data_IF_771497085366
#
_entry.id   IF_771497085366
#
_cell.length_a   1.000
_cell.length_b   1.000
_cell.length_c   1.000
_cell.angle_alpha   90.00
_cell.angle_beta   90.00
_cell.angle_gamma   90.00
#
_symmetry.space_group_name_H-M   'P 1'
#
loop_
_entity.id
_entity.type
_entity.pdbx_description
1 polymer ?
#
# COMPACT_ATOMS: atom_id res chain seq x y z
N UNK A 1 -29.91 -16.12 -0.27
CA UNK A 1 -30.50 -16.39 -1.42
C UNK A 1 -31.54 -16.55 -0.82
N UNK A 2 -32.66 -16.39 -1.86
CA UNK A 2 -34.16 -17.05 -1.15
C UNK A 2 -34.19 -18.50 -1.31
N UNK A 3 -35.25 -19.67 -0.78
CA UNK A 3 -35.44 -20.68 -1.35
C UNK A 3 -35.25 -21.10 -2.66
N UNK A 4 -35.76 -20.64 -3.11
CA UNK A 4 -36.56 -21.12 -4.72
C UNK A 4 -35.27 -20.76 -5.42
N UNK A 5 -33.69 -19.92 -5.06
CA UNK A 5 -32.71 -20.00 -5.87
C UNK A 5 -31.92 -21.04 -5.26
N UNK A 6 -32.28 -21.46 -3.73
CA UNK A 6 -31.08 -21.95 -3.72
C UNK A 6 -31.50 -23.13 -3.86
N UNK A 7 -32.99 -24.16 -3.97
CA UNK A 7 -33.32 -25.46 -4.43
C UNK A 7 -32.87 -25.72 -5.99
N UNK A 8 -32.74 -24.06 -6.67
CA UNK A 8 -32.48 -24.17 -8.74
C UNK A 8 -31.10 -24.68 -8.18
N UNK A 9 -30.06 -24.01 -7.40
CA UNK A 9 -28.59 -24.09 -8.00
C UNK A 9 -28.74 -25.61 -7.11
N UNK A 10 -28.99 -26.03 -6.52
CA UNK A 10 -28.76 -27.49 -5.60
C UNK A 10 -29.13 -28.58 -6.55
N UNK A 11 -30.43 -28.25 -6.78
CA UNK A 11 -31.03 -29.65 -7.79
C UNK A 11 -30.32 -29.26 -8.99
N UNK A 12 -29.91 -28.36 -10.17
CA UNK A 12 -28.88 -28.24 -10.88
C UNK A 12 -27.18 -29.04 -11.07
N UNK A 13 -26.85 -28.30 -9.75
CA UNK A 13 -25.64 -28.94 -9.30
C UNK A 13 -25.62 -30.51 -8.93
N UNK A 14 -26.28 -31.30 -8.51
CA UNK A 14 -26.28 -32.23 -8.12
C UNK A 14 -26.64 -33.33 -9.15
N UNK A 15 -27.83 -32.95 -9.96
CA UNK A 15 -28.71 -33.40 -11.19
C UNK A 15 -27.51 -33.04 -12.47
N UNK A 16 -26.34 -32.44 -12.55
CA UNK A 16 -25.54 -32.10 -13.66
C UNK A 16 -24.29 -33.58 -12.96
N UNK A 17 -23.99 -33.89 -11.60
CA UNK A 17 -22.88 -34.75 -11.26
C UNK A 17 -23.76 -35.78 -11.40
N UNK A 18 -24.72 -36.55 -11.19
CA UNK A 18 -25.58 -37.58 -11.80
C UNK A 18 -25.27 -37.69 -12.65
N UNK A 19 -26.01 -37.07 -13.76
CA UNK A 19 -26.22 -36.87 -15.31
C UNK A 19 -24.26 -36.97 -16.15
N UNK A 20 -23.55 -36.84 -15.34
CA UNK A 20 -21.95 -37.11 -15.92
C UNK A 20 -21.60 -38.28 -15.20
N UNK A 21 -22.09 -39.07 -13.80
CA UNK A 21 -21.79 -40.22 -13.33
C UNK A 21 -22.21 -41.69 -14.40
N UNK A 22 -23.82 -40.94 -14.56
CA UNK A 22 -24.45 -41.87 -15.52
C UNK A 22 -23.99 -42.10 -17.10
N UNK A 23 -23.80 -40.99 -17.62
CA UNK A 23 -23.20 -41.05 -18.88
C UNK A 23 -21.93 -41.64 -18.37
N UNK A 24 -20.62 -41.73 -17.89
CA UNK A 24 -19.58 -42.55 -17.43
C UNK A 24 -19.55 -43.60 -17.55
N UNK A 25 -21.16 -44.27 -16.94
CA UNK A 25 -21.03 -45.76 -16.70
C UNK A 25 -21.99 -46.28 -18.16
N UNK A 26 -22.81 -45.42 -18.56
CA UNK A 26 -23.36 -46.00 -19.92
C UNK A 26 -22.35 -46.26 -20.68
N UNK A 27 -21.72 -44.96 -21.21
CA UNK A 27 -20.48 -45.45 -22.24
C UNK A 27 -19.24 -46.51 -21.68
N UNK A 28 -19.13 -47.07 -20.41
CA UNK A 28 -18.55 -47.78 -20.56
C UNK A 28 -19.10 -49.38 -19.89
N UNK A 29 -20.71 -49.57 -19.93
CA UNK A 29 -20.98 -50.67 -20.73
C UNK A 29 -21.07 -51.49 -22.05
N UNK A 30 -21.22 -50.54 -23.11
CA UNK A 30 -20.74 -50.70 -24.20
C UNK A 30 -19.67 -51.29 -24.81
N UNK A 31 -18.30 -50.89 -23.53
CA UNK A 31 -16.71 -50.78 -24.25
C UNK A 31 -16.39 -52.33 -24.27
N UNK A 32 -15.71 -52.64 -25.25
CA UNK A 32 -14.52 -54.00 -25.36
C UNK A 32 -13.83 -54.09 -23.79
N UNK A 33 -13.29 -55.43 -23.59
CA UNK A 33 -13.27 -55.87 -22.50
C UNK A 33 -11.85 -55.63 -22.40
N UNK A 34 -10.65 -55.23 -23.64
CA UNK A 34 -9.53 -55.47 -23.98
C UNK A 34 -9.28 -54.37 -25.01
N UNK A 35 -7.92 -53.61 -25.07
CA UNK A 35 -7.89 -52.81 -25.89
C UNK A 35 -7.62 -53.54 -27.46
N UNK A 36 -7.80 -53.10 -28.21
CA UNK A 36 -7.67 -53.55 -29.77
C UNK A 36 -7.22 -52.43 -31.01
N UNK A 37 -7.06 -52.95 -31.68
CA UNK A 37 -6.83 -51.73 -33.22
C UNK A 37 -7.73 -51.63 -34.28
N UNK A 38 -8.56 -52.43 -33.88
CA UNK A 38 -9.95 -52.02 -34.48
C UNK A 38 -10.52 -51.37 -34.74
N UNK A 39 -11.09 -50.89 -35.91
CA UNK A 39 -11.43 -49.29 -36.36
C UNK A 39 -13.42 -49.27 -36.40
N UNK A 40 -13.88 -48.44 -36.13
CA UNK A 40 -15.49 -47.98 -36.46
C UNK A 40 -15.76 -48.32 -37.67
N UNK A 41 -15.06 -48.29 -38.47
CA UNK A 41 -15.32 -48.99 -39.92
C UNK A 41 -15.73 -47.03 -40.82
N UNK A 42 -15.43 -46.73 -40.47
CA UNK A 42 -15.97 -44.98 -40.99
C UNK A 42 -14.16 -44.33 -40.80
N UNK A 43 -13.84 -43.46 -42.09
CA UNK A 43 -13.11 -42.86 -42.00
C UNK A 43 -13.96 -41.54 -42.58
N UNK A 44 -13.12 -40.26 -41.97
CA UNK A 44 -12.83 -38.56 -41.93
C UNK A 44 -11.83 -38.40 -42.35
N UNK A 45 -11.34 -37.79 -43.58
CA UNK A 45 -10.13 -36.93 -43.57
C UNK A 45 -8.90 -37.71 -43.63
N UNK A 46 -8.71 -39.05 -44.29
CA UNK A 46 -7.95 -39.64 -43.99
C UNK A 46 -7.62 -40.89 -42.14
N UNK A 47 -8.82 -39.85 -41.17
CA UNK A 47 -8.79 -40.06 -39.32
C UNK A 47 -9.75 -41.26 -39.75
N UNK A 48 -9.30 -42.10 -38.73
CA UNK A 48 -9.82 -43.56 -38.63
C UNK A 48 -10.12 -43.49 -36.56
N UNK A 49 -10.90 -43.96 -35.78
CA UNK A 49 -11.18 -44.20 -34.81
C UNK A 49 -10.68 -45.36 -34.28
N UNK A 50 -10.45 -45.93 -33.48
CA UNK A 50 -10.63 -47.24 -32.64
C UNK A 50 -11.68 -47.34 -31.61
N UNK A 51 -12.02 -48.34 -31.28
CA UNK A 51 -12.78 -48.69 -30.80
C UNK A 51 -12.52 -49.40 -29.00
N UNK A 52 -11.52 -48.45 -28.55
CA UNK A 52 -10.89 -48.71 -27.23
C UNK A 52 -11.45 -48.65 -26.14
N UNK A 53 -11.80 -49.55 -25.18
CA UNK A 53 -12.18 -49.00 -23.65
C UNK A 53 -11.11 -48.06 -23.01
N UNK A 54 -11.97 -47.66 -21.96
CA UNK A 54 -11.71 -45.93 -21.80
C UNK A 54 -10.55 -46.88 -20.64
N UNK A 55 -9.32 -45.88 -20.48
CA UNK A 55 -8.04 -46.64 -20.13
C UNK A 55 -9.12 -46.81 -18.33
N UNK A 56 -8.65 -47.91 -17.75
CA UNK A 56 -9.19 -47.99 -16.03
C UNK A 56 -8.92 -47.27 -14.80
N UNK A 57 -7.74 -46.79 -15.11
CA UNK A 57 -7.03 -45.33 -14.33
C UNK A 57 -7.80 -44.08 -14.28
N UNK A 58 -7.92 -43.78 -15.99
CA UNK A 58 -8.65 -42.84 -16.16
C UNK A 58 -10.26 -42.58 -15.55
N UNK A 59 -10.45 -43.71 -15.92
CA UNK A 59 -11.81 -44.38 -15.35
C UNK A 59 -12.14 -43.88 -13.94
N UNK A 60 -11.03 -45.26 -13.03
CA UNK A 60 -11.00 -44.54 -11.35
C UNK A 60 -10.77 -43.10 -11.09
N UNK A 61 -9.93 -42.15 -11.91
CA UNK A 61 -9.71 -41.02 -11.64
C UNK A 61 -10.82 -40.02 -11.70
N UNK A 62 -11.48 -40.69 -12.69
CA UNK A 62 -13.27 -39.72 -12.92
C UNK A 62 -14.15 -40.25 -11.85
N UNK A 63 -14.48 -41.24 -11.39
CA UNK A 63 -15.18 -41.53 -10.40
C UNK A 63 -14.70 -40.93 -9.15
N UNK A 64 -13.42 -40.93 -8.96
CA UNK A 64 -12.77 -40.29 -7.84
C UNK A 64 -12.86 -39.03 -7.80
N UNK A 65 -13.10 -38.33 -8.93
CA UNK A 65 -13.42 -36.52 -8.82
C UNK A 65 -14.51 -36.48 -8.55
N UNK A 66 -15.71 -37.78 -8.51
CA UNK A 66 -17.06 -37.35 -7.82
C UNK A 66 -17.02 -37.09 -6.60
N UNK A 67 -16.65 -38.34 -6.49
CA UNK A 67 -16.41 -38.45 -4.51
C UNK A 67 -16.22 -37.31 -4.31
N UNK A 68 -14.76 -36.94 -4.35
CA UNK A 68 -14.62 -35.44 -3.75
C UNK A 68 -15.38 -34.42 -4.09
N UNK A 69 -16.28 -34.11 -5.67
CA UNK A 69 -16.92 -33.03 -5.90
C UNK A 69 -18.00 -33.43 -4.61
N UNK A 70 -18.47 -34.47 -4.37
CA UNK A 70 -19.82 -34.75 -3.24
C UNK A 70 -18.92 -34.46 -2.07
N UNK A 71 -17.88 -35.07 -1.53
CA UNK A 71 -17.75 -34.55 -0.33
C UNK A 71 -16.99 -33.07 0.07
N UNK A 72 -16.54 -32.44 -0.98
CA UNK A 72 -16.21 -30.85 -0.67
C UNK A 72 -17.66 -30.11 -0.99
N UNK A 73 -18.49 -29.99 -1.16
CA UNK A 73 -20.16 -29.63 -1.18
C UNK A 73 -20.88 -30.17 -0.05
N UNK A 74 -20.21 -31.63 0.26
CA UNK A 74 -21.03 -31.53 1.70
C UNK A 74 -20.20 -30.61 3.26
N UNK A 75 -18.99 -30.54 2.96
CA UNK A 75 -18.14 -29.39 3.95
C UNK A 75 -18.15 -28.49 3.43
N UNK A 76 -18.25 -27.88 2.43
CA UNK A 76 -18.38 -26.41 1.81
C UNK A 76 -19.15 -25.77 1.49
N UNK A 77 -19.78 -24.61 1.74
CA UNK A 77 -21.08 -23.96 0.85
C UNK A 77 -20.86 -23.95 -0.60
N UNK A 78 -21.79 -23.83 -1.06
CA UNK A 78 -21.93 -24.18 -2.82
C UNK A 78 -23.16 -24.68 -3.03
N UNK A 79 -24.14 -25.70 -2.63
CA UNK A 79 -25.11 -25.92 -2.85
C UNK A 79 -26.66 -25.00 -2.29
N UNK A 80 -26.52 -23.88 -3.05
CA UNK A 80 -27.87 -23.05 -2.50
C UNK A 80 -26.98 -22.16 -0.56
N UNK A 81 -28.39 -22.31 -0.49
CA UNK A 81 -27.93 -22.07 1.11
C UNK A 81 -26.95 -22.86 2.08
N UNK A 82 -27.05 -24.37 1.64
CA UNK A 82 -26.29 -24.95 2.25
C UNK A 82 -24.62 -24.13 2.81
N UNK A 83 -24.31 -24.57 3.88
CA UNK A 83 -23.61 -24.15 4.90
C UNK A 83 -22.30 -24.39 5.21
N UNK A 84 -22.32 -25.86 4.50
CA UNK A 84 -21.43 -27.31 4.68
C UNK A 84 -20.91 -27.57 6.48
N UNK A 85 -20.20 -28.52 6.61
CA UNK A 85 -20.11 -28.79 7.86
C UNK A 85 -18.42 -29.27 7.94
N UNK A 86 -17.74 -28.31 7.11
CA UNK A 86 -16.35 -28.34 7.71
C UNK A 86 -16.19 -27.80 9.05
N UNK A 87 -15.92 -28.87 9.96
CA UNK A 87 -15.38 -28.65 11.60
C UNK A 87 -14.40 -27.28 12.04
N UNK A 88 -14.65 -26.75 13.02
CA UNK A 88 -13.49 -25.70 12.96
C UNK A 88 -13.97 -24.05 12.88
N UNK A 89 -15.10 -23.88 12.33
CA UNK A 89 -16.10 -22.87 11.73
C UNK A 89 -17.04 -22.08 12.31
N UNK A 90 -17.53 -22.60 14.24
CA UNK A 90 -18.54 -22.27 14.64
C UNK A 90 -17.99 -20.75 15.21
N UNK A 91 -17.35 -20.41 15.46
CA UNK A 91 -16.65 -19.26 15.92
C UNK A 91 -15.08 -18.79 15.34
N UNK A 92 -14.71 -17.68 15.79
CA UNK A 92 -13.95 -17.35 15.25
C UNK A 92 -12.45 -17.69 16.35
N UNK A 93 -12.71 -17.66 17.70
CA UNK A 93 -11.65 -17.98 18.50
C UNK A 93 -12.92 -18.46 19.91
N UNK A 94 -12.12 -19.02 20.98
CA UNK A 94 -13.25 -19.29 22.06
C UNK A 94 -13.87 -18.53 22.66
N UNK A 95 -15.43 -18.59 22.72
CA UNK A 95 -16.12 -17.17 22.87
C UNK A 95 -16.59 -16.08 22.26
N UNK A 96 -15.73 -16.40 21.06
CA UNK A 96 -16.14 -14.99 19.73
C UNK A 96 -16.32 -15.39 18.92
N UNK A 97 -17.76 -15.08 18.68
CA UNK A 97 -18.81 -15.36 17.20
C UNK A 97 -18.27 -14.71 16.23
N UNK A 98 -18.10 -15.01 14.99
CA UNK A 98 -17.92 -14.16 13.94
C UNK A 98 -18.39 -12.84 13.96
N UNK A 99 -18.57 -11.96 12.70
CA UNK A 99 -18.75 -10.54 12.58
C UNK A 99 -20.24 -10.49 12.33
N UNK A 100 -20.81 -11.67 11.02
CA UNK A 100 -22.28 -11.60 11.05
C UNK A 100 -22.92 -12.66 11.79
N UNK A 101 -22.56 -13.38 13.18
CA UNK A 101 -23.37 -14.17 13.54
C UNK A 101 -23.47 -15.90 13.34
N UNK A 102 -23.22 -16.12 11.91
CA UNK A 102 -23.61 -17.24 11.60
C UNK A 102 -21.85 -18.14 11.47
N UNK A 103 -22.49 -19.45 11.95
CA UNK A 103 -21.36 -20.78 11.71
C UNK A 103 -21.50 -20.69 10.05
N UNK A 104 -20.34 -21.78 10.43
CA UNK A 104 -20.03 -22.57 8.79
C UNK A 104 -18.88 -21.60 8.49
N UNK A 105 -18.05 -22.60 6.89
CA UNK A 105 -17.12 -21.65 6.50
C UNK A 105 -17.34 -20.78 5.92
N UNK A 106 -16.62 -19.76 5.80
CA UNK A 106 -16.74 -18.40 4.47
C UNK A 106 -15.67 -17.72 4.34
N UNK A 107 -15.59 -17.07 3.32
CA UNK A 107 -13.87 -16.90 3.02
C UNK A 107 -13.62 -15.52 4.05
N UNK A 108 -14.65 -15.10 4.32
CA UNK A 108 -14.99 -13.79 5.23
C UNK A 108 -14.50 -14.44 6.95
N UNK A 109 -15.00 -15.34 7.41
CA UNK A 109 -15.22 -16.05 8.01
C UNK A 109 -13.00 -16.60 8.42
N UNK A 110 -12.48 -17.50 7.31
CA UNK A 110 -11.54 -17.31 7.14
C UNK A 110 -10.38 -16.60 7.26
N UNK A 111 -10.80 -15.87 6.83
CA UNK A 111 -10.03 -13.99 7.40
C UNK A 111 -10.12 -13.85 8.45
N UNK A 112 -11.21 -13.52 9.03
CA UNK A 112 -11.43 -13.43 10.17
C UNK A 112 -10.63 -14.30 11.44
N UNK A 113 -10.42 -15.56 11.16
CA UNK A 113 -10.21 -16.37 12.22
C UNK A 113 -8.35 -16.45 11.87
N UNK A 114 -8.10 -15.88 10.59
CA UNK A 114 -6.76 -15.76 10.35
C UNK A 114 -6.20 -14.49 11.03
N UNK A 115 -6.70 -13.28 10.80
CA UNK A 115 -6.47 -12.06 11.53
C UNK A 115 -6.93 -12.05 12.98
N UNK A 116 -7.35 -12.65 13.92
CA UNK A 116 -7.60 -13.09 14.96
C UNK A 116 -6.34 -13.59 15.73
N UNK A 117 -6.15 -14.91 15.13
CA UNK A 117 -4.59 -15.62 15.23
C UNK A 117 -3.28 -14.67 15.34
N UNK A 118 -3.50 -13.88 14.01
CA UNK A 118 -2.15 -12.61 13.94
C UNK A 118 -1.98 -11.91 15.30
N UNK A 119 -3.24 -11.07 15.50
CA UNK A 119 -3.22 -10.15 16.31
C UNK A 119 -3.46 -10.97 17.71
N UNK A 120 -3.45 -12.06 17.83
CA UNK A 120 -2.99 -12.99 19.44
C UNK A 120 -1.56 -13.22 19.32
N UNK A 121 -0.66 -13.22 18.19
CA UNK A 121 0.43 -13.86 18.24
C UNK A 121 1.45 -12.43 17.67
N UNK A 122 0.79 -11.42 17.76
CA UNK A 122 1.97 -10.11 16.86
C UNK A 122 1.19 -8.82 18.10
N UNK A 123 0.02 -9.19 18.46
CA UNK A 123 -0.73 -8.04 19.04
C UNK A 123 0.28 -7.61 20.32
N UNK A 124 0.67 -8.67 21.43
CA UNK A 124 1.41 -7.76 22.04
C UNK A 124 2.93 -7.51 21.73
N UNK A 125 3.24 -7.70 20.87
CA UNK A 125 4.38 -7.22 20.49
C UNK A 125 4.09 -5.79 19.30
N UNK A 126 3.22 -5.07 18.94
CA UNK A 126 2.89 -3.85 18.68
C UNK A 126 2.02 -3.19 19.96
N UNK A 127 1.82 -4.61 20.89
CA UNK A 127 1.63 -2.88 22.22
C UNK A 127 2.64 -2.85 22.61
N UNK A 128 3.78 -3.69 23.00
CA UNK A 128 4.66 -3.17 23.95
C UNK A 128 5.27 -2.01 23.28
N UNK A 129 5.55 -2.16 21.80
CA UNK A 129 6.08 -1.12 20.73
C UNK A 129 5.37 0.31 21.13
N UNK A 130 4.07 0.52 21.19
CA UNK A 130 3.15 1.37 21.13
C UNK A 130 3.12 2.19 22.26
N UNK A 131 3.54 1.15 23.55
CA UNK A 131 3.43 1.56 25.02
C UNK A 131 4.98 2.23 25.40
N UNK A 132 5.67 2.56 24.34
CA UNK A 132 7.10 2.78 24.59
C UNK A 132 7.17 5.05 23.91
N UNK A 133 8.16 5.38 24.75
CA UNK A 133 8.19 6.81 23.72
C UNK A 133 9.17 6.70 22.48
N UNK A 134 8.77 7.11 21.27
CA UNK A 134 9.14 6.81 20.07
C UNK A 134 10.87 6.51 20.14
N UNK A 135 11.55 8.11 20.64
CA UNK A 135 12.88 7.53 20.95
C UNK A 135 13.42 6.55 21.86
N UNK A 136 12.41 6.00 22.48
CA UNK A 136 13.68 4.51 23.13
C UNK A 136 12.48 3.24 21.91
N UNK A 137 11.77 3.54 21.21
CA UNK A 137 11.42 2.43 20.02
C UNK A 137 12.49 2.44 18.62
N UNK A 138 13.20 3.72 18.78
CA UNK A 138 13.84 4.41 17.58
C UNK A 138 15.52 3.42 17.79
N UNK A 139 15.87 2.86 19.59
CA UNK A 139 16.65 2.27 19.81
C UNK A 139 16.68 0.94 19.63
N UNK A 140 15.52 0.29 19.31
CA UNK A 140 15.19 -1.20 19.61
C UNK A 140 15.77 -1.79 18.22
N UNK A 141 16.65 -2.49 17.97
CA UNK A 141 16.68 -3.38 16.60
C UNK A 141 15.46 -4.11 16.07
N UNK A 142 14.55 -4.52 17.05
CA UNK A 142 13.18 -5.08 16.69
C UNK A 142 12.61 -4.41 16.26
N UNK A 143 12.27 -3.42 16.40
CA UNK A 143 11.59 -2.18 16.49
C UNK A 143 11.83 -1.79 14.65
N UNK A 144 12.84 -1.20 15.16
CA UNK A 144 13.42 -0.92 13.53
C UNK A 144 13.62 -1.87 12.45
N UNK A 145 13.79 -3.20 12.29
CA UNK A 145 13.34 -3.90 11.59
C UNK A 145 12.10 -4.08 11.37
N UNK A 146 11.60 -3.76 11.95
CA UNK A 146 9.69 -3.89 12.24
C UNK A 146 9.04 -2.80 11.13
N UNK A 147 9.50 -1.76 11.38
CA UNK A 147 9.24 -0.10 11.36
C UNK A 147 9.69 -0.08 9.54
N UNK A 148 11.19 -0.46 9.04
CA UNK A 148 11.81 -0.84 8.03
C UNK A 148 11.19 -1.29 6.73
N UNK A 149 10.12 -2.38 7.68
CA UNK A 149 9.51 -3.27 6.58
C UNK A 149 8.28 -2.73 6.24
N UNK A 150 7.68 -1.97 7.28
CA UNK A 150 6.36 -0.98 6.79
C UNK A 150 6.60 0.13 6.08
N UNK A 151 8.00 0.96 6.17
CA UNK A 151 8.92 1.36 5.41
C UNK A 151 8.21 1.28 4.24
N UNK A 152 9.18 0.03 3.81
CA UNK A 152 9.47 -0.67 2.53
C UNK A 152 8.12 -0.65 1.94
N UNK A 153 7.35 -1.15 2.69
CA UNK A 153 5.59 -1.48 1.92
C UNK A 153 4.49 -0.32 1.51
N UNK A 154 4.64 0.64 2.34
CA UNK A 154 3.94 1.61 2.37
C UNK A 154 4.28 2.92 2.11
N UNK A 155 5.62 3.48 2.16
CA UNK A 155 6.47 4.67 2.23
C UNK A 155 7.55 4.93 1.00
N UNK A 156 8.15 3.81 0.80
CA UNK A 156 8.96 3.89 0.27
C UNK A 156 9.17 4.45 -1.34
N UNK A 157 7.52 4.33 -1.44
CA UNK A 157 7.01 4.32 -3.25
C UNK A 157 7.09 5.78 -3.75
N UNK A 158 6.89 6.88 -2.37
CA UNK A 158 7.36 8.36 -2.86
C UNK A 158 8.64 8.72 -1.77
N UNK A 159 8.87 8.40 -0.82
CA UNK A 159 10.04 8.67 -0.04
C UNK A 159 11.32 7.70 -0.89
N UNK A 160 11.37 7.30 -1.53
CA UNK A 160 12.18 6.24 -2.20
C UNK A 160 12.81 5.07 -1.40
N UNK A 161 13.25 4.22 -1.55
CA UNK A 161 13.62 2.90 -0.93
C UNK A 161 15.43 2.95 0.09
N UNK A 162 15.66 4.05 0.15
CA UNK A 162 16.64 4.27 0.47
C UNK A 162 15.84 5.53 2.02
N UNK A 163 14.59 6.31 1.50
CA UNK A 163 14.28 6.97 2.21
C UNK A 163 14.77 8.42 1.82
N UNK A 164 15.29 8.54 0.87
CA UNK A 164 16.20 10.12 0.22
C UNK A 164 15.41 10.34 -0.48
N UNK A 165 14.14 10.24 -0.40
CA UNK A 165 13.00 11.03 -1.24
C UNK A 165 13.45 11.35 -2.91
N UNK A 166 12.49 12.01 -3.54
CA UNK A 166 12.86 12.42 -4.90
C UNK A 166 12.08 13.92 -5.12
N UNK A 167 11.99 14.02 -6.84
CA UNK A 167 11.70 15.62 -7.25
C UNK A 167 9.86 15.36 -6.22
N UNK A 168 9.69 16.34 -5.64
CA UNK A 168 8.49 16.31 -4.93
C UNK A 168 8.28 15.96 -3.70
N UNK A 169 9.43 14.80 -3.29
CA UNK A 169 9.24 13.81 -1.75
C UNK A 169 10.00 14.13 -1.22
N UNK A 170 10.23 14.51 0.74
CA UNK A 170 11.18 14.78 0.96
C UNK A 170 12.01 13.74 1.34
N UNK A 171 13.06 13.84 1.38
CA UNK A 171 14.31 13.12 2.23
C UNK A 171 14.36 13.10 3.27
N UNK A 172 14.18 11.61 3.83
CA UNK A 172 13.62 11.45 5.69
C UNK A 172 15.17 11.63 6.24
N UNK A 173 16.01 11.37 5.61
CA UNK A 173 17.66 11.16 6.32
C UNK A 173 18.47 12.03 7.14
N UNK A 174 17.95 13.28 6.40
CA UNK A 174 18.56 14.50 6.93
C UNK A 174 18.48 15.31 7.83
N UNK A 175 18.56 16.37 8.12
CA UNK A 175 17.80 17.31 9.60
C UNK A 175 17.08 18.27 8.88
N UNK A 176 16.39 18.41 7.53
CA UNK A 176 15.77 19.60 7.28
C UNK A 176 14.26 19.05 7.19
N UNK A 177 13.63 19.09 8.24
CA UNK A 177 12.15 18.88 8.82
C UNK A 177 11.10 20.16 8.24
N UNK A 178 10.26 20.08 7.60
CA UNK A 178 9.47 20.91 6.86
C UNK A 178 8.32 21.23 7.88
N UNK A 179 7.79 20.37 8.44
CA UNK A 179 6.75 20.26 9.59
C UNK A 179 7.17 20.19 11.03
N UNK A 180 8.35 19.89 11.46
CA UNK A 180 9.32 19.84 12.58
C UNK A 180 9.71 18.11 12.48
N UNK A 181 10.91 18.15 13.16
CA UNK A 181 11.88 17.03 13.27
C UNK A 181 11.62 16.29 14.52
N UNK A 182 10.66 16.48 15.71
CA UNK A 182 10.83 15.75 17.13
C UNK A 182 9.59 14.99 16.52
N UNK A 183 9.71 13.66 17.71
CA UNK A 183 9.06 12.49 17.35
C UNK A 183 7.55 13.08 17.53
N UNK A 184 6.98 13.84 18.08
CA UNK A 184 5.77 14.47 18.40
C UNK A 184 5.31 15.00 16.29
N UNK A 185 6.25 15.87 15.88
CA UNK A 185 6.13 16.06 14.72
C UNK A 185 5.63 15.32 13.63
N UNK A 186 6.97 14.11 13.74
CA UNK A 186 6.72 12.85 12.55
C UNK A 186 5.16 12.19 13.01
N UNK A 187 5.20 11.79 14.01
CA UNK A 187 4.10 11.39 14.20
C UNK A 187 2.76 11.70 14.02
N UNK A 188 2.97 13.13 13.96
CA UNK A 188 1.31 13.74 13.79
C UNK A 188 1.85 14.01 12.32
N UNK A 189 2.68 13.78 11.48
CA UNK A 189 2.53 14.05 10.05
C UNK A 189 2.27 12.15 9.77
N UNK A 190 2.68 11.63 10.07
CA UNK A 190 2.56 10.34 9.52
C UNK A 190 1.16 10.09 9.71
N UNK A 191 0.48 10.26 11.32
CA UNK A 191 -0.99 9.93 11.14
C UNK A 191 -2.08 10.73 10.63
N UNK A 192 -1.86 12.31 10.84
CA UNK A 192 -2.52 13.04 10.05
C UNK A 192 -2.60 13.78 9.16
N UNK A 193 -1.21 13.28 8.42
CA UNK A 193 -1.22 13.64 7.05
C UNK A 193 -0.49 15.28 7.36
N UNK A 194 -0.20 15.56 6.08
CA UNK A 194 0.18 16.96 6.12
C UNK A 194 -0.33 17.48 4.79
N UNK A 195 -0.66 18.79 4.35
CA UNK A 195 -0.68 19.57 3.08
C UNK A 195 -0.24 20.76 3.20
N UNK A 196 0.78 21.22 2.49
CA UNK A 196 0.96 22.14 1.95
C UNK A 196 0.65 23.32 1.45
N UNK A 197 0.46 24.48 1.52
CA UNK A 197 0.24 25.64 0.78
C UNK A 197 1.20 26.37 0.02
N UNK A 198 1.68 26.65 -0.89
CA UNK A 198 2.28 28.14 -1.22
C UNK A 198 2.06 28.25 -2.39
N UNK A 199 1.11 29.88 -2.41
CA UNK A 199 0.31 30.10 -3.20
C UNK A 199 0.94 30.64 -4.26
N UNK A 200 0.36 30.64 -5.33
CA UNK A 200 0.79 31.20 -6.83
C UNK A 200 1.15 32.89 -6.24
N UNK A 201 2.21 32.95 -7.06
CA UNK A 201 2.60 34.66 -6.96
C UNK A 201 2.95 35.36 -8.43
N UNK A 202 2.41 34.44 -9.76
CA UNK A 202 2.54 35.00 -10.99
C UNK A 202 2.02 36.42 -11.17
N UNK A 203 0.65 36.30 -11.09
CA UNK A 203 -0.28 37.39 -10.93
C UNK A 203 -0.02 38.74 -10.63
N UNK A 204 0.38 38.01 -9.03
CA UNK A 204 0.26 39.27 -8.40
C UNK A 204 1.69 40.02 -8.40
N UNK A 205 2.63 39.15 -9.04
CA UNK A 205 4.33 39.83 -8.87
C UNK A 205 4.62 40.02 -10.26
N UNK A 206 4.26 39.75 -11.46
CA UNK A 206 4.79 39.67 -12.67
C UNK A 206 5.72 38.74 -12.33
N UNK A 207 6.12 38.86 -14.18
CA UNK A 207 7.06 38.22 -14.65
C UNK A 207 8.50 38.37 -13.82
N UNK A 208 8.70 39.93 -13.96
CA UNK A 208 10.21 40.95 -12.95
C UNK A 208 9.94 40.57 -11.72
N UNK A 209 8.73 40.49 -10.83
CA UNK A 209 8.70 40.04 -9.48
C UNK A 209 9.02 38.71 -8.98
N UNK A 210 8.57 37.78 -9.66
CA UNK A 210 8.96 36.21 -9.66
C UNK A 210 10.25 36.14 -9.88
N UNK A 211 11.05 37.02 -11.31
CA UNK A 211 12.78 36.45 -11.01
C UNK A 211 13.13 37.59 -10.36
N UNK A 212 12.54 38.75 -9.51
CA UNK A 212 13.47 39.42 -8.47
C UNK A 212 13.73 38.72 -6.96
N UNK A 213 12.56 38.02 -6.49
CA UNK A 213 12.33 37.00 -5.62
C UNK A 213 13.15 35.66 -5.94
N UNK A 214 12.99 34.95 -6.83
CA UNK A 214 14.13 34.20 -7.30
C UNK A 214 15.73 34.34 -7.13
N UNK A 215 16.05 35.88 -7.64
CA UNK A 215 17.44 35.85 -7.45
C UNK A 215 17.59 36.50 -5.90
N UNK A 216 16.91 36.89 -5.27
CA UNK A 216 17.15 37.23 -3.86
C UNK A 216 17.31 35.53 -3.06
N UNK A 217 16.16 34.67 -3.51
CA UNK A 217 16.10 33.52 -2.70
C UNK A 217 17.61 33.05 -3.15
N UNK A 218 18.34 32.90 -4.01
CA UNK A 218 19.14 31.99 -4.77
C UNK A 218 21.03 32.56 -4.23
N UNK A 219 20.85 33.68 -4.09
CA UNK A 219 21.86 34.75 -3.92
C UNK A 219 21.79 34.94 -2.36
N UNK A 220 21.02 35.44 -1.61
CA UNK A 220 21.30 35.98 -0.16
C UNK A 220 20.56 35.01 0.80
N UNK A 221 19.81 34.36 0.10
CA UNK A 221 19.56 33.07 1.35
C UNK A 221 19.98 31.52 1.05
N UNK A 222 20.55 31.26 -0.45
CA UNK A 222 20.79 30.48 -0.42
C UNK A 222 22.91 30.67 -0.74
N UNK A 223 22.86 31.42 -1.10
CA UNK A 223 24.33 32.12 -1.01
C UNK A 223 24.87 31.27 -2.31
N UNK A 224 24.22 30.78 -3.39
CA UNK A 224 24.67 30.65 -4.64
C UNK A 224 25.24 31.59 -5.90
N UNK A 225 25.70 31.55 -6.65
CA UNK A 225 26.17 32.65 -7.57
C UNK A 225 24.95 32.45 -8.70
N UNK A 226 24.53 34.40 -9.14
CA UNK A 226 23.27 34.23 -9.79
C UNK A 226 23.20 33.54 -11.20
N UNK A 227 22.18 33.83 -12.15
CA UNK A 227 22.82 33.54 -13.37
C UNK A 227 23.21 34.98 -13.82
N UNK A 228 24.50 34.58 -15.50
CA UNK A 228 24.42 35.93 -16.06
C UNK A 228 23.61 36.30 -16.57
N UNK A 229 23.49 38.28 -16.41
CA UNK A 229 22.19 39.13 -16.57
C UNK A 229 21.28 39.15 -15.62
N UNK A 230 21.59 38.57 -14.81
CA UNK A 230 20.61 39.48 -12.98
C UNK A 230 21.33 39.88 -12.05
N UNK A 231 20.74 40.92 -12.49
CA UNK A 231 21.51 42.24 -11.48
C UNK A 231 21.68 42.44 -10.08
N UNK A 232 22.40 43.13 -9.50
CA UNK A 232 22.25 43.90 -7.71
C UNK A 232 20.95 44.34 -7.45
N UNK A 233 20.62 44.95 -8.43
CA UNK A 233 19.00 45.67 -8.22
C UNK A 233 17.86 45.17 -8.45
N UNK A 234 18.09 43.76 -9.30
CA UNK A 234 16.88 42.88 -9.02
C UNK A 234 16.84 41.89 -8.10
N UNK A 235 18.30 41.87 -7.11
CA UNK A 235 18.18 41.01 -6.15
C UNK A 235 17.60 41.82 -4.95
N UNK A 236 17.90 43.33 -5.04
CA UNK A 236 17.57 44.49 -3.75
C UNK A 236 15.86 44.43 -3.87
N UNK A 237 15.34 44.43 -5.06
CA UNK A 237 13.99 44.56 -5.46
C UNK A 237 13.26 43.09 -5.13
N UNK A 238 14.14 41.99 -4.97
CA UNK A 238 13.63 40.76 -4.85
C UNK A 238 13.58 40.99 -2.95
N UNK A 239 14.24 41.57 -2.33
CA UNK A 239 15.13 41.50 -1.10
C UNK A 239 13.46 42.11 -0.50
N UNK A 240 13.16 43.23 -1.19
CA UNK A 240 11.86 44.25 -0.82
C UNK A 240 10.36 43.23 -0.76
N UNK A 241 10.27 42.59 -1.71
CA UNK A 241 9.23 41.68 -2.19
C UNK A 241 8.94 40.67 -0.95
N UNK A 242 10.13 39.95 -0.74
CA UNK A 242 10.51 39.09 0.02
C UNK A 242 9.85 39.35 1.79
N UNK A 243 10.62 41.16 1.85
CA UNK A 243 10.00 41.46 3.34
C UNK A 243 8.32 41.60 3.04
N UNK A 244 7.74 41.28 2.46
CA UNK A 244 6.51 41.97 2.14
C UNK A 244 5.35 41.24 2.21
N UNK A 245 6.15 40.09 1.22
CA UNK A 245 5.15 38.65 0.97
C UNK A 245 5.14 37.30 1.55
N UNK A 246 6.85 36.63 1.19
CA UNK A 246 7.25 35.73 1.93
C UNK A 246 7.46 35.58 3.39
N UNK A 247 8.05 36.45 3.62
CA UNK A 247 8.44 36.59 5.18
C UNK A 247 7.43 36.02 6.06
N UNK A 248 6.07 36.50 5.91
CA UNK A 248 4.81 35.92 6.35
C UNK A 248 4.68 34.15 7.06
N UNK A 249 5.17 33.64 5.88
CA UNK A 249 5.62 32.04 6.01
C UNK A 249 6.97 31.48 6.11
N UNK A 250 7.94 32.05 5.28
CA UNK A 250 9.05 31.69 5.63
C UNK A 250 10.10 32.51 6.76
N UNK A 251 9.73 33.58 7.46
CA UNK A 251 10.16 34.21 8.32
C UNK A 251 11.44 35.47 7.46
N UNK A 252 12.13 36.03 8.71
CA UNK A 252 12.91 37.34 7.84
C UNK A 252 14.26 36.97 7.25
N UNK A 253 14.47 35.69 8.04
CA UNK A 253 16.47 35.20 7.21
C UNK A 253 15.49 33.88 6.58
N UNK A 254 14.20 33.60 5.84
CA UNK A 254 14.11 32.65 5.30
C UNK A 254 14.28 31.17 5.72
N UNK A 255 14.25 31.59 7.43
CA UNK A 255 14.14 29.71 7.63
C UNK A 255 13.13 29.16 7.51
N UNK A 256 11.94 29.50 7.19
CA UNK A 256 10.77 28.73 7.38
C UNK A 256 9.97 28.87 8.56
N UNK A 257 9.12 27.80 8.85
CA UNK A 257 7.86 27.79 9.94
C UNK A 257 7.59 26.56 10.13
N UNK A 258 7.98 25.67 10.67
CA UNK A 258 7.42 24.48 10.86
C UNK A 258 5.29 24.11 10.41
N UNK A 259 5.06 25.28 11.44
CA UNK A 259 3.53 25.47 11.88
C UNK A 259 3.00 25.05 10.55
N UNK A 260 3.67 26.12 9.10
CA UNK A 260 3.13 26.21 7.96
C UNK A 260 3.67 25.18 6.74
N UNK A 261 4.60 23.90 7.69
CA UNK A 261 5.25 23.49 6.68
C UNK A 261 5.92 24.28 5.38
N UNK A 262 6.74 25.37 5.96
CA UNK A 262 7.66 26.23 5.16
C UNK A 262 8.81 25.95 5.12
N UNK A 263 9.70 25.77 4.01
CA UNK A 263 10.80 24.98 4.11
C UNK A 263 11.63 26.29 4.66
N UNK A 264 13.09 25.47 5.33
CA UNK A 264 13.90 26.53 4.89
C UNK A 264 14.83 26.94 3.49
N UNK A 265 14.75 27.85 3.49
CA UNK A 265 15.14 28.38 2.32
C UNK A 265 16.59 29.03 1.72
N UNK A 266 17.54 28.68 3.27
CA UNK A 266 18.79 28.72 3.10
C UNK A 266 19.48 27.70 3.05
N UNK A 267 19.28 26.50 2.77
CA UNK A 267 19.53 25.10 2.84
C UNK A 267 19.06 24.39 1.05
N UNK A 268 19.43 24.70 0.44
CA UNK A 268 18.91 24.51 -1.16
C UNK A 268 19.05 22.72 -1.62
N UNK A 269 19.57 22.09 -0.66
CA UNK A 269 20.13 20.55 -0.64
C UNK A 269 18.60 20.02 -0.51
N UNK A 270 17.57 20.69 0.70
CA UNK A 270 16.58 20.22 1.27
C UNK A 270 15.41 20.47 0.16
N UNK A 271 15.38 21.16 -1.09
CA UNK A 271 14.26 21.68 -1.80
C UNK A 271 13.64 20.35 -2.86
N UNK A 272 12.46 20.02 -2.07
CA UNK A 272 12.24 19.04 -2.96
C UNK A 272 11.62 19.20 -4.45
N UNK A 273 11.36 20.54 -4.78
CA UNK A 273 11.20 20.59 -6.07
C UNK A 273 11.95 21.41 -7.13
N UNK A 274 13.17 20.88 -6.62
CA UNK A 274 14.80 21.57 -7.27
C UNK A 274 14.54 23.07 -6.60
N UNK A 275 16.08 23.46 -7.09
CA UNK A 275 17.38 24.55 -7.11
C UNK A 275 17.20 25.64 -7.91
N UNK A 276 16.90 25.01 -8.95
CA UNK A 276 17.55 25.49 -10.22
C UNK A 276 16.59 27.18 -10.28
N UNK A 277 17.50 28.33 -10.84
CA UNK A 277 16.86 29.44 -11.03
C UNK A 277 15.44 29.54 -11.61
N UNK A 278 15.18 28.64 -12.71
CA UNK A 278 13.57 28.41 -13.25
C UNK A 278 13.03 27.31 -12.39
N UNK A 279 13.11 27.04 -11.10
CA UNK A 279 12.56 26.05 -10.83
C UNK A 279 12.17 26.75 -9.64
N UNK A 280 13.27 27.71 -8.71
CA UNK A 280 12.74 28.48 -8.03
C UNK A 280 11.54 29.54 -8.90
N UNK A 281 11.75 30.07 -9.70
CA UNK A 281 10.50 30.92 -10.41
C UNK A 281 9.37 30.19 -10.30
N UNK A 282 8.97 28.91 -11.14
CA UNK A 282 8.04 28.09 -11.28
C UNK A 282 6.96 27.81 -10.18
N UNK A 283 8.34 27.62 -9.22
CA UNK A 283 7.28 26.99 -7.66
C UNK A 283 7.02 28.87 -7.35
N UNK A 284 7.62 29.99 -7.43
CA UNK A 284 7.18 31.35 -7.01
C UNK A 284 5.70 31.46 -7.59
N UNK A 285 5.77 31.20 -9.00
CA UNK A 285 4.91 31.95 -9.80
C UNK A 285 3.50 30.99 -9.78
N UNK A 286 3.85 29.80 -9.74
CA UNK A 286 2.35 28.71 -9.84
C UNK A 286 2.10 28.14 -8.15
N UNK A 287 3.10 28.33 -7.60
CA UNK A 287 2.64 27.91 -6.45
C UNK A 287 2.89 25.93 -5.88
N UNK A 288 2.82 25.97 -4.87
CA UNK A 288 2.96 24.37 -4.43
C UNK A 288 2.18 24.11 -3.75
N UNK A 289 1.35 22.48 -3.26
CA UNK A 289 0.28 22.12 -3.23
C UNK A 289 1.09 20.64 -2.71
N UNK A 290 2.15 20.55 -2.16
CA UNK A 290 2.16 18.90 -1.84
C UNK A 290 1.67 18.43 -0.60
N UNK A 291 1.04 16.97 -1.02
CA UNK A 291 0.34 16.43 -0.12
C UNK A 291 1.22 14.83 0.25
N UNK A 292 1.12 15.17 1.99
CA UNK A 292 1.86 13.64 2.63
C UNK A 292 0.43 13.07 2.95
N UNK A 293 -0.34 12.19 2.58
CA UNK A 293 -1.82 11.30 2.82
C UNK A 293 -1.44 10.73 4.39
N UNK A 294 -2.39 10.77 5.22
CA UNK A 294 -2.78 10.17 6.32
C UNK A 294 -2.75 9.06 6.79
N UNK A 295 -2.55 8.34 7.32
CA UNK A 295 -1.89 6.64 7.47
C UNK A 295 -2.53 6.23 8.19
N UNK A 296 -3.08 6.58 9.51
CA UNK A 296 -4.27 6.39 10.88
C UNK A 296 -5.31 5.66 10.06
N UNK A 297 -6.02 5.81 9.01
CA UNK A 297 -6.71 4.80 8.48
C UNK A 297 -6.62 3.31 7.68
N UNK A 298 -5.10 3.70 7.52
CA UNK A 298 -4.68 2.50 6.95
C UNK A 298 -3.52 1.86 7.89
N UNK A 299 -2.81 1.89 8.76
CA UNK A 299 -1.99 1.22 9.28
C UNK A 299 -2.37 0.83 10.81
N UNK A 300 -3.37 2.14 11.35
CA UNK A 300 -3.50 2.20 12.29
C UNK A 300 -2.36 3.00 13.63
N UNK A 301 -2.93 3.11 15.05
CA UNK A 301 -1.86 3.48 15.63
C UNK A 301 -0.60 3.16 15.95
N UNK A 302 -0.84 1.48 15.90
CA UNK A 302 0.82 0.82 16.60
C UNK A 302 1.54 1.18 15.02
N UNK A 303 1.24 0.86 14.13
CA UNK A 303 2.01 1.06 13.16
C UNK A 303 2.22 2.42 12.67
N UNK A 304 2.00 3.38 12.71
CA UNK A 304 2.24 5.33 12.51
C UNK A 304 3.12 5.14 13.52
N UNK A 305 3.10 4.43 15.17
CA UNK A 305 3.94 5.16 16.05
C UNK A 305 5.66 4.51 15.76
N UNK A 306 5.56 2.89 15.26
CA UNK A 306 6.61 2.29 15.06
C UNK A 306 7.76 2.77 13.76
N UNK A 307 6.46 3.21 12.49
CA UNK A 307 7.17 4.17 11.48
C UNK A 307 7.58 5.40 11.58
N UNK A 308 7.28 6.39 12.72
CA UNK A 308 7.66 7.35 13.23
C UNK A 308 8.78 7.32 14.08
N UNK A 309 9.16 6.29 14.80
CA UNK A 309 10.25 5.57 15.49
C UNK A 309 11.10 5.55 14.39
N UNK A 310 10.70 4.79 13.10
CA UNK A 310 11.87 4.29 12.22
C UNK A 310 12.50 5.43 11.42
N UNK A 311 11.21 6.42 11.18
CA UNK A 311 11.86 7.64 10.30
C UNK A 311 12.44 8.98 11.50
N UNK A 312 12.32 8.70 12.31
CA UNK A 312 12.84 9.75 13.67
C UNK A 312 14.54 8.94 13.71
N UNK A 313 14.87 7.70 13.66
CA UNK A 313 16.39 7.07 13.88
C UNK A 313 16.86 7.02 12.78
N UNK A 314 16.52 7.66 11.28
CA UNK A 314 17.12 7.32 9.91
C UNK A 314 17.67 9.12 10.06
N UNK A 315 17.38 10.17 10.90
CA UNK A 315 18.30 11.36 10.71
C UNK A 315 19.15 11.31 11.86
N UNK A 316 18.63 9.74 13.39
CA UNK A 316 19.81 10.30 14.45
C UNK A 316 21.36 9.18 13.83
N UNK A 317 21.43 8.58 12.55
CA UNK A 317 22.44 7.61 12.61
C UNK A 317 23.70 7.84 12.10
N UNK A 318 23.59 9.46 11.83
CA UNK A 318 25.01 10.35 11.73
C UNK A 318 25.66 10.68 13.02
N UNK A 319 24.85 11.08 14.36
CA UNK A 319 25.13 11.67 15.30
C UNK A 319 25.95 10.27 16.07
N UNK A 320 25.36 9.48 15.88
CA UNK A 320 25.86 7.95 16.70
C UNK A 320 27.03 7.34 16.05
N UNK A 321 27.23 8.06 14.89
CA UNK A 321 29.32 7.45 14.12
C UNK A 321 30.47 8.27 14.69
N UNK A 322 30.10 9.44 15.17
CA UNK A 322 30.97 10.51 15.53
C UNK A 322 31.60 10.56 17.05
N UNK A 323 31.13 9.31 17.76
CA UNK A 323 31.20 9.12 19.05
C UNK A 323 32.08 7.83 19.39
#
# INVERSE_FOLDING_TARGET
MTTFWSLYVTVLTLGTIFALAWLLFATRRGQRSEATDETVGHSFDGIEEYDNPLPKWWFMLFVATFIFALGYLVLYPGLGNWKGLLPGYQEVSDGKPFANGQPGWTGVHQWEKEMAKADEKYGPIFAKFAAMPIEEVAKDPLALKMGGRLFASNCSVCHGSDAKGAYGFPNLTDQDWRWGGSTADIETTIKGGRHAAMPAWGEVLGDQGVHDVAAFVTSKLDGRKLPEGVTDEQVANGQKIFATTCVACHGPEGKGTAAMGAPNLTHPAAFIYGSSFSQLQQTIRYGRQGQMPAQQERLGGDQVHLLAAYVYSLSQGDAQKSE
#
